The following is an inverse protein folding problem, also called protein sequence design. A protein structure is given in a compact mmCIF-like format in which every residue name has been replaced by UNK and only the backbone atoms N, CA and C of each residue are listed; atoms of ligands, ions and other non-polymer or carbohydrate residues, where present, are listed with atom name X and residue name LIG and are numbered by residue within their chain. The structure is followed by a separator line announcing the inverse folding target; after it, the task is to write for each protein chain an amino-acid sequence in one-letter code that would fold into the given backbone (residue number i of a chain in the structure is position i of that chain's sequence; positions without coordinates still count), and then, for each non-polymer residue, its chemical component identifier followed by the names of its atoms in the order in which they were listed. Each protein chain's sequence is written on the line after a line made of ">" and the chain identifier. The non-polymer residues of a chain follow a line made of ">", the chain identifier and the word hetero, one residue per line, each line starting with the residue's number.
data_IF_030981391758
#
_entry.id   IF_030981391758
#
_cell.length_a   1.000
_cell.length_b   1.000
_cell.length_c   1.000
_cell.angle_alpha   90.00
_cell.angle_beta   90.00
_cell.angle_gamma   90.00
#
_symmetry.space_group_name_H-M   'P 1'
#
loop_
_entity.id
_entity.type
_entity.pdbx_description
1 polymer ?
#
# COMPACT_ATOMS: atom_id res chain seq x y z
N UNK A 1 -7.45 11.93 -15.26
CA UNK A 1 -7.56 11.14 -14.38
C UNK A 1 -6.69 11.64 -13.11
N UNK A 2 -6.91 11.72 -11.91
CA UNK A 2 -6.52 12.18 -10.72
C UNK A 2 -6.23 11.13 -10.04
N UNK A 3 -4.61 10.91 -10.07
CA UNK A 3 -3.90 10.20 -8.91
C UNK A 3 -4.33 10.42 -7.62
N UNK A 4 -4.85 9.17 -7.23
CA UNK A 4 -5.24 9.21 -5.38
C UNK A 4 -4.13 7.98 -5.30
N UNK A 5 -3.78 9.02 -3.91
CA UNK A 5 -3.15 8.07 -2.73
C UNK A 5 -3.61 7.91 -1.64
N UNK A 6 -3.73 6.70 -1.49
CA UNK A 6 -4.38 6.07 -0.53
C UNK A 6 -3.24 5.36 0.80
N UNK A 7 -3.18 5.90 1.94
CA UNK A 7 -2.20 5.47 3.10
C UNK A 7 -3.02 4.87 4.00
N UNK A 8 -2.52 3.34 4.88
CA UNK A 8 -2.90 3.35 5.41
C UNK A 8 -2.55 3.90 7.15
N UNK A 9 -3.04 3.51 8.07
CA UNK A 9 -2.32 4.01 9.54
C UNK A 9 -1.21 2.94 9.44
N UNK A 10 -0.01 3.36 10.73
CA UNK A 10 1.12 2.75 10.78
C UNK A 10 1.00 1.73 11.51
N UNK A 11 1.14 0.41 11.20
CA UNK A 11 1.01 -1.34 11.60
C UNK A 11 2.34 -1.61 11.75
N UNK A 12 3.42 -1.73 13.01
CA UNK A 12 4.54 -2.01 13.42
C UNK A 12 5.80 -1.12 12.15
N UNK A 13 5.20 -0.16 12.30
CA UNK A 13 6.09 0.95 12.02
C UNK A 13 6.39 0.80 10.55
N UNK A 14 4.87 0.40 10.33
CA UNK A 14 5.57 0.02 8.41
C UNK A 14 3.80 1.02 7.86
N UNK A 15 3.80 1.79 6.94
CA UNK A 15 2.89 2.06 6.45
C UNK A 15 2.55 1.67 4.67
N UNK A 16 1.34 0.89 4.47
CA UNK A 16 0.87 1.01 3.28
C UNK A 16 0.63 2.22 2.32
N UNK A 17 0.44 1.81 1.26
CA UNK A 17 0.18 3.00 -0.26
C UNK A 17 -0.40 2.14 -0.74
N UNK A 18 -1.67 2.92 -1.64
CA UNK A 18 -2.40 2.52 -2.57
C UNK A 18 -1.66 3.90 -3.24
N UNK A 19 -1.31 3.88 -4.52
CA UNK A 19 -1.36 4.70 -5.86
C UNK A 19 -2.14 4.27 -6.59
N UNK A 20 -3.21 5.26 -7.34
CA UNK A 20 -3.82 4.65 -8.29
C UNK A 20 -3.45 5.78 -9.85
N UNK A 21 -2.86 5.30 -10.90
CA UNK A 21 -2.61 5.63 -12.15
C UNK A 21 -3.79 5.20 -12.85
N UNK A 22 -3.87 5.87 -14.01
CA UNK A 22 -5.00 5.63 -15.22
C UNK A 22 -5.07 4.17 -15.99
N UNK A 23 -4.03 3.62 -15.64
CA UNK A 23 -3.68 2.01 -15.74
C UNK A 23 -3.80 1.19 -14.70
N UNK A 24 -3.80 1.33 -13.37
CA UNK A 24 -3.92 0.30 -12.33
C UNK A 24 -3.65 1.08 -11.12
N UNK A 25 -3.47 0.37 -10.05
CA UNK A 25 -3.08 0.08 -8.41
C UNK A 25 -2.03 -0.17 -8.20
N UNK A 26 -1.16 0.37 -8.01
CA UNK A 26 0.04 0.03 -7.03
C UNK A 26 0.02 0.05 -5.62
N UNK A 27 -0.17 -1.27 -4.42
CA UNK A 27 0.33 -1.83 -3.40
C UNK A 27 1.56 -1.61 -3.30
N UNK A 28 2.19 -0.55 -2.28
CA UNK A 28 3.28 -0.80 -1.64
C UNK A 28 3.67 -0.17 -0.33
N UNK A 29 4.73 -0.44 0.22
CA UNK A 29 5.19 -0.30 1.88
C UNK A 29 6.27 0.68 1.44
N UNK A 30 5.48 1.44 3.34
CA UNK A 30 6.87 2.34 3.68
C UNK A 30 7.69 1.85 4.92
N UNK A 31 8.16 2.13 5.80
CA UNK A 31 9.69 3.28 4.69
C UNK A 31 10.39 1.76 3.49
N UNK A 32 10.24 2.34 2.31
CA UNK A 32 11.06 1.58 1.16
C UNK A 32 12.29 0.84 1.82
N UNK A 33 11.97 -0.36 1.49
CA UNK A 33 13.20 -1.52 1.88
C UNK A 33 14.85 -1.00 2.12
N UNK A 34 15.61 -0.71 2.78
CA UNK A 34 17.05 -0.26 2.84
C UNK A 34 17.34 -1.66 3.17
N UNK A 35 18.09 -2.40 2.39
CA UNK A 35 19.03 -3.37 2.21
C UNK A 35 19.91 -3.74 3.71
N UNK A 36 19.26 -4.73 4.38
CA UNK A 36 19.75 -5.16 5.87
C UNK A 36 19.41 -5.78 6.27
N UNK A 37 18.80 -7.19 5.75
CA UNK A 37 18.95 -8.53 5.99
C UNK A 37 17.76 -9.10 6.90
N UNK A 38 16.60 -8.48 7.29
CA UNK A 38 15.49 -9.11 8.08
C UNK A 38 14.12 -7.80 7.30
N UNK A 39 13.39 -9.00 7.07
CA UNK A 39 12.37 -7.98 6.59
C UNK A 39 10.97 -8.88 6.68
N UNK A 40 9.97 -8.75 7.57
CA UNK A 40 8.74 -9.59 7.74
C UNK A 40 7.55 -9.25 6.58
N UNK A 41 8.02 -8.27 5.47
CA UNK A 41 7.44 -8.63 4.07
C UNK A 41 8.10 -8.57 2.75
N UNK A 42 9.22 -9.57 2.97
CA UNK A 42 9.86 -9.66 1.88
C UNK A 42 9.64 -10.37 0.85
N UNK A 43 9.17 -9.66 -0.28
CA UNK A 43 9.03 -10.84 -1.54
C UNK A 43 7.59 -10.45 -2.03
N UNK A 44 6.72 -9.83 -0.85
CA UNK A 44 5.23 -9.33 -1.04
C UNK A 44 4.86 -8.23 -1.78
N UNK A 45 5.73 -7.13 -1.87
CA UNK A 45 5.47 -5.89 -2.06
C UNK A 45 6.55 -5.77 -3.24
N UNK A 46 6.23 -4.86 -3.94
CA UNK A 46 4.86 -4.01 -4.52
C UNK A 46 4.26 -4.95 -5.02
N UNK A 47 2.62 -5.03 -5.34
CA UNK A 47 1.73 -5.49 -5.57
C UNK A 47 1.07 -4.63 -6.43
N UNK A 48 0.09 -5.06 -7.95
CA UNK A 48 -0.08 -4.54 -8.68
C UNK A 48 -2.23 -5.01 -8.79
N UNK A 49 -3.09 -4.16 -8.76
CA UNK A 49 -4.72 -4.40 -9.08
C UNK A 49 -4.90 -3.62 -9.97
N UNK A 50 -5.93 -4.21 -10.26
CA UNK A 50 -7.12 -3.58 -11.43
C UNK A 50 -7.72 -2.08 -10.44
N UNK A 51 -7.98 -2.35 -9.17
CA UNK A 51 -8.52 -1.56 -8.12
C UNK A 51 -7.95 -1.39 -6.88
N UNK A 52 -8.40 -0.08 -6.17
CA UNK A 52 -7.89 -0.21 -5.04
C UNK A 52 -8.74 -1.05 -3.81
N UNK A 53 -9.45 -1.27 -4.36
CA UNK A 53 -10.47 -2.27 -3.33
C UNK A 53 -9.74 -3.53 -3.34
N UNK A 54 -9.72 -4.12 -4.43
CA UNK A 54 -8.65 -5.58 -4.33
C UNK A 54 -7.24 -5.10 -3.79
N UNK A 55 -6.53 -4.50 -3.76
CA UNK A 55 -5.26 -4.18 -2.70
C UNK A 55 -5.73 -3.94 -1.76
N UNK A 56 -7.04 -3.40 -0.96
CA UNK A 56 -7.36 -3.61 0.21
C UNK A 56 -7.84 -4.63 0.65
N UNK A 57 -8.21 -5.57 0.00
CA UNK A 57 -8.84 -7.08 0.35
C UNK A 57 -7.20 -7.84 0.28
N UNK A 58 -6.28 -7.77 -0.22
CA UNK A 58 -5.51 -8.45 -0.53
C UNK A 58 -4.35 -8.04 0.88
N UNK A 59 -4.35 -6.80 1.25
CA UNK A 59 -3.64 -6.66 2.56
C UNK A 59 -4.45 -6.94 3.45
N UNK A 60 -5.41 -6.98 3.76
CA UNK A 60 -6.33 -7.61 4.89
C UNK A 60 -6.22 -8.90 4.59
N UNK A 61 -5.90 -9.95 3.81
CA UNK A 61 -6.00 -11.07 3.96
C UNK A 61 -4.40 -11.64 4.51
N UNK A 62 -3.07 -10.22 3.99
CA UNK A 62 -1.71 -10.82 4.18
C UNK A 62 -1.61 -10.76 5.48
N UNK A 63 -2.34 -9.04 6.21
CA UNK A 63 -1.65 -8.78 7.59
C UNK A 63 -3.06 -9.87 8.81
N UNK A 64 -3.95 -10.62 7.97
CA UNK A 64 -4.59 -11.12 8.87
C UNK A 64 -5.99 -10.16 9.28
N UNK A 65 -5.93 -8.54 9.51
CA UNK A 65 -6.91 -7.65 9.93
C UNK A 65 -7.01 -6.76 9.07
N UNK A 66 -7.69 -5.98 9.05
CA UNK A 66 -8.41 -4.57 8.68
C UNK A 66 -7.26 -3.09 8.90
N UNK A 67 -6.59 -2.64 7.73
CA UNK A 67 -6.23 -1.17 8.43
C UNK A 67 -7.22 0.04 7.69
N UNK A 68 -6.77 1.20 8.74
CA UNK A 68 -7.51 2.00 8.36
C UNK A 68 -7.11 3.26 7.16
N UNK A 69 -7.84 3.50 6.03
CA UNK A 69 -7.49 3.87 4.87
C UNK A 69 -7.61 5.12 4.97
N UNK A 70 -6.73 6.63 4.74
CA UNK A 70 -6.74 7.64 4.60
C UNK A 70 -6.39 8.30 3.05
N UNK A 71 -7.14 8.93 2.42
CA UNK A 71 -7.00 9.69 1.04
C UNK A 71 -6.05 10.86 1.38
N UNK A 72 -4.75 10.59 0.86
CA UNK A 72 -3.73 11.86 0.65
C UNK A 72 -3.58 12.42 -0.35
N UNK A 73 -4.88 13.50 -0.54
CA UNK A 73 -5.10 14.64 -1.29
C UNK A 73 -4.04 15.85 -1.80
N UNK A 74 -2.71 15.67 -2.24
CA UNK A 74 -1.69 16.49 -2.35
C UNK A 74 -0.98 16.18 -4.01
N UNK A 75 -1.65 16.72 -4.74
CA UNK A 75 -0.60 17.53 -5.75
C UNK A 75 -1.37 18.53 -6.45
N UNK A 76 -1.32 19.42 -5.47
CA UNK A 76 -1.78 21.01 -6.33
C UNK A 76 -0.27 21.21 -7.36
#
# INVERSE_FOLDING_TARGET
>A
MTSILLTSDSVDGYTFCISTDGNGCKLSVRPEYRRNGTQTYDGWFPRYYSKPQYAKAALTRFLGESVNWSPRTGLS
#
